data_IF_298647719651
#
_entry.id   IF_298647719651
#
_cell.length_a   1.000
_cell.length_b   1.000
_cell.length_c   1.000
_cell.angle_alpha   90.00
_cell.angle_beta   90.00
_cell.angle_gamma   90.00
#
_symmetry.space_group_name_H-M   'P 1'
#
loop_
_entity.id
_entity.type
_entity.pdbx_description
1 polymer ?
#
# COMPACT_ATOMS: atom_id res chain seq x y z
N UNK A 1 24.32 -10.74 -4.77
CA UNK A 1 23.03 -10.23 -5.18
C UNK A 1 23.09 -11.00 -6.69
N UNK A 2 23.37 -12.29 -6.96
CA UNK A 2 23.12 -12.95 -8.26
C UNK A 2 21.52 -12.94 -9.32
N UNK A 3 21.42 -12.09 -10.52
CA UNK A 3 19.88 -12.38 -11.20
C UNK A 3 19.85 -13.05 -12.13
N UNK A 4 19.22 -14.08 -11.50
CA UNK A 4 19.29 -15.46 -12.01
C UNK A 4 17.60 -15.57 -13.41
N UNK A 5 17.90 -15.35 -14.69
CA UNK A 5 17.65 -15.69 -15.82
C UNK A 5 17.01 -16.65 -16.06
N UNK A 6 16.73 -17.77 -15.45
CA UNK A 6 16.45 -19.11 -15.32
C UNK A 6 14.98 -18.88 -15.35
N UNK A 7 14.51 -19.98 -16.69
CA UNK A 7 13.06 -20.45 -16.61
C UNK A 7 12.00 -21.31 -15.46
N UNK A 8 13.43 -21.83 -14.90
CA UNK A 8 12.62 -22.44 -14.06
C UNK A 8 11.46 -22.19 -12.75
N UNK A 9 10.39 -22.90 -12.29
CA UNK A 9 9.59 -22.14 -12.01
C UNK A 9 9.71 -22.54 -10.16
N UNK A 10 10.78 -23.40 -10.18
CA UNK A 10 10.99 -24.01 -8.57
C UNK A 10 12.13 -22.68 -8.02
N UNK A 11 12.55 -22.18 -8.63
CA UNK A 11 13.65 -20.93 -8.36
C UNK A 11 12.31 -19.85 -7.84
N UNK A 12 12.60 -19.38 -6.19
CA UNK A 12 11.77 -18.33 -5.61
C UNK A 12 11.35 -16.94 -6.38
N UNK A 13 12.82 -16.69 -6.96
CA UNK A 13 12.93 -15.44 -7.22
C UNK A 13 13.64 -15.47 -9.03
N UNK A 14 13.24 -15.38 -9.81
CA UNK A 14 13.85 -14.89 -11.19
C UNK A 14 13.42 -13.72 -11.87
N UNK A 15 14.27 -13.07 -12.52
CA UNK A 15 13.62 -11.95 -13.37
C UNK A 15 12.37 -11.76 -13.97
N UNK A 16 11.62 -13.09 -14.49
CA UNK A 16 10.83 -13.42 -14.81
C UNK A 16 9.76 -13.24 -13.73
N UNK A 17 9.86 -14.49 -12.93
CA UNK A 17 8.63 -14.77 -11.67
C UNK A 17 8.42 -13.00 -11.25
N UNK A 18 9.67 -11.97 -10.89
CA UNK A 18 9.21 -11.08 -10.18
C UNK A 18 8.56 -9.94 -11.42
N UNK A 19 9.12 -10.10 -12.81
CA UNK A 19 8.37 -8.78 -13.51
C UNK A 19 6.46 -9.27 -13.79
N UNK A 20 6.20 -10.73 -14.15
CA UNK A 20 4.91 -11.14 -13.76
C UNK A 20 4.47 -10.97 -12.52
N UNK A 21 4.93 -11.44 -11.62
CA UNK A 21 4.28 -10.90 -10.54
C UNK A 21 3.97 -9.82 -10.10
N UNK A 22 5.11 -8.75 -10.08
CA UNK A 22 4.98 -7.50 -10.17
C UNK A 22 3.44 -7.21 -11.12
N UNK A 23 3.03 -7.25 -12.65
CA UNK A 23 2.36 -6.96 -13.47
C UNK A 23 1.32 -7.02 -12.68
N UNK A 24 0.68 -8.69 -12.14
CA UNK A 24 -0.52 -9.18 -11.98
C UNK A 24 -0.73 -8.39 -10.74
N UNK A 25 0.36 -7.88 -9.75
CA UNK A 25 0.24 -7.24 -8.21
C UNK A 25 -0.78 -5.69 -8.74
N UNK A 26 0.29 -5.44 -9.49
CA UNK A 26 -0.26 -3.88 -9.48
C UNK A 26 -1.41 -3.57 -10.29
N UNK A 27 -1.55 -4.33 -11.46
CA UNK A 27 -3.02 -4.44 -12.24
C UNK A 27 -3.77 -4.84 -11.59
N UNK A 28 -4.10 -5.89 -9.89
CA UNK A 28 -4.77 -5.57 -9.27
C UNK A 28 -5.32 -4.38 -8.50
N UNK A 29 -3.91 -3.76 -8.06
CA UNK A 29 -4.05 -2.91 -6.78
C UNK A 29 -4.82 -1.29 -7.73
N UNK A 30 -4.24 -1.18 -8.68
CA UNK A 30 -5.15 0.14 -9.53
C UNK A 30 -6.41 -0.64 -10.08
N UNK A 31 -6.72 -2.00 -11.10
CA UNK A 31 -7.66 -1.74 -11.75
C UNK A 31 -8.94 -2.94 -10.81
N UNK A 32 -8.36 -3.43 -9.63
CA UNK A 32 -9.90 -3.89 -9.34
C UNK A 32 -9.72 -3.32 -7.63
N UNK A 33 -8.96 -2.88 -6.96
CA UNK A 33 -8.49 -2.65 -5.75
C UNK A 33 -9.83 -1.71 -5.69
N UNK A 34 -10.98 -2.08 -5.12
CA UNK A 34 -12.64 -0.86 -4.19
C UNK A 34 -11.93 0.26 -3.75
N UNK A 35 -11.12 0.18 -3.53
CA UNK A 35 -10.53 2.20 -2.94
C UNK A 35 -10.37 2.83 -4.20
N UNK A 36 -9.73 2.13 -5.07
CA UNK A 36 -8.97 3.12 -6.51
C UNK A 36 -10.58 2.85 -7.15
N UNK A 37 -11.09 2.09 -7.36
CA UNK A 37 -12.75 2.04 -7.95
C UNK A 37 -13.19 3.23 -7.48
N UNK A 38 -13.25 3.58 -6.51
CA UNK A 38 -14.14 4.47 -5.94
C UNK A 38 -13.22 5.68 -5.68
N UNK A 39 -12.07 5.98 -6.16
CA UNK A 39 -11.79 7.45 -6.40
C UNK A 39 -11.36 7.76 -7.67
N UNK A 40 -11.88 6.82 -9.03
CA UNK A 40 -11.95 7.06 -10.07
C UNK A 40 -13.05 7.22 -10.55
N UNK A 41 -14.61 6.74 -9.78
CA UNK A 41 -15.59 7.09 -9.73
C UNK A 41 -15.92 8.50 -8.92
N UNK A 42 -15.48 9.05 -8.48
CA UNK A 42 -15.85 10.75 -7.68
C UNK A 42 -15.06 11.57 -9.19
N UNK A 43 -14.22 11.28 -9.71
CA UNK A 43 -13.47 12.18 -11.03
C UNK A 43 -14.86 12.67 -11.97
N UNK A 44 -14.68 13.44 -12.33
CA UNK A 44 -15.65 14.23 -13.55
C UNK A 44 -15.80 13.43 -14.67
N UNK A 45 -15.03 12.95 -15.15
CA UNK A 45 -14.84 12.37 -16.29
C UNK A 45 -13.56 11.15 -17.24
N UNK A 46 -13.63 10.44 -17.78
CA UNK A 46 -12.73 9.50 -17.93
C UNK A 46 -11.25 10.08 -18.63
N UNK A 47 -11.32 10.74 -18.96
CA UNK A 47 -10.06 11.09 -19.56
C UNK A 47 -9.30 12.28 -18.09
N UNK A 48 -9.65 12.48 -17.50
CA UNK A 48 -9.47 13.22 -16.03
C UNK A 48 -8.76 11.88 -15.22
N UNK A 49 -9.69 10.79 -15.19
CA UNK A 49 -8.96 9.60 -14.48
C UNK A 49 -7.57 8.95 -15.09
N UNK A 50 -7.75 8.62 -16.16
CA UNK A 50 -6.32 8.42 -17.20
C UNK A 50 -5.29 9.31 -17.01
N UNK A 51 -5.88 10.73 -16.95
CA UNK A 51 -4.32 11.93 -16.26
C UNK A 51 -3.98 11.16 -15.32
N UNK A 52 -4.38 11.39 -14.05
CA UNK A 52 -4.46 11.06 -12.38
C UNK A 52 -3.46 10.00 -12.26
N UNK A 53 -4.12 8.97 -13.16
CA UNK A 53 -3.46 7.86 -12.81
C UNK A 53 -1.77 7.75 -13.60
N UNK A 54 -1.54 8.88 -14.82
CA UNK A 54 -0.01 8.75 -15.66
C UNK A 54 0.09 9.51 -14.39
N UNK A 55 -0.04 10.91 -14.23
CA UNK A 55 0.62 11.37 -13.10
C UNK A 55 0.99 10.44 -11.66
N UNK A 56 0.18 9.40 -11.02
CA UNK A 56 0.68 8.87 -10.22
C UNK A 56 1.25 8.22 -10.21
N UNK A 57 1.89 7.96 -11.54
CA UNK A 57 2.99 6.89 -11.94
C UNK A 57 4.20 6.84 -11.22
N UNK A 58 4.91 8.49 -12.01
CA UNK A 58 5.86 8.92 -11.63
C UNK A 58 6.36 8.97 -10.07
N UNK A 59 5.36 9.63 -9.34
CA UNK A 59 5.02 10.20 -8.41
C UNK A 59 5.44 9.07 -6.99
N UNK A 60 4.63 8.01 -7.55
CA UNK A 60 4.80 6.42 -6.63
C UNK A 60 6.28 6.14 -6.66
N UNK A 61 6.54 6.04 -8.28
CA UNK A 61 7.89 5.45 -8.40
C UNK A 61 9.12 6.25 -7.78
N UNK A 62 8.78 7.41 -8.37
CA UNK A 62 9.89 8.51 -7.27
C UNK A 62 10.01 8.22 -5.74
N UNK A 63 9.32 8.05 -5.15
CA UNK A 63 8.78 7.67 -3.67
C UNK A 63 9.17 6.29 -3.03
N UNK A 64 9.28 4.98 -3.77
CA UNK A 64 9.53 4.14 -4.14
C UNK A 64 11.18 3.87 -4.09
N UNK A 65 11.68 4.86 -4.85
CA UNK A 65 12.82 5.25 -4.89
C UNK A 65 13.94 5.77 -4.10
N UNK A 66 13.30 6.64 -3.27
CA UNK A 66 13.90 7.19 -1.73
C UNK A 66 13.28 5.94 -1.16
N UNK A 67 12.76 5.52 -0.83
CA UNK A 67 12.64 5.06 0.57
C UNK A 67 13.64 3.37 0.08
N UNK A 68 13.98 3.25 -1.43
CA UNK A 68 14.94 2.30 -1.16
C UNK A 68 16.54 3.11 -1.22
N UNK A 69 17.00 4.19 -1.30
CA UNK A 69 17.66 4.94 -1.03
C UNK A 69 17.96 5.10 0.74
N UNK A 70 16.64 5.42 0.88
CA UNK A 70 16.87 5.31 2.94
C UNK A 70 17.00 4.00 3.13
N UNK A 71 16.76 3.33 2.29
CA UNK A 71 17.39 1.69 3.45
C UNK A 71 18.49 1.42 3.09
N UNK A 72 19.49 1.73 1.82
CA UNK A 72 20.75 1.44 1.45
C UNK A 72 21.68 2.70 2.50
N UNK A 73 21.18 3.48 2.70
CA UNK A 73 21.33 4.67 3.43
C UNK A 73 21.72 4.19 5.38
N UNK A 74 20.40 3.21 5.96
CA UNK A 74 20.69 2.66 6.78
C UNK A 74 21.34 1.67 7.30
N UNK A 75 21.83 0.78 5.91
CA UNK A 75 22.55 -0.31 5.67
C UNK A 75 23.71 0.63 5.72
N UNK A 76 24.53 0.97 5.43
CA UNK A 76 25.84 1.85 5.15
C UNK A 76 25.95 2.37 7.17
N UNK A 77 25.13 2.15 7.88
CA UNK A 77 24.87 3.10 9.35
C UNK A 77 25.16 2.01 10.21
N UNK A 78 24.36 0.66 9.82
CA UNK A 78 24.78 -0.26 10.92
C UNK A 78 25.09 -1.39 10.33
N UNK A 79 25.62 -1.50 8.99
CA UNK A 79 26.46 -2.56 8.50
C UNK A 79 27.55 -3.59 9.93
N UNK A 80 28.21 -2.55 10.16
CA UNK A 80 29.29 -2.90 11.50
C UNK A 80 28.77 -2.81 13.27
N UNK A 81 27.31 -2.49 13.37
CA UNK A 81 26.53 -2.54 14.72
C UNK A 81 25.62 -2.36 14.05
N UNK A 82 24.60 -3.83 14.04
CA UNK A 82 23.41 -4.24 14.12
C UNK A 82 22.31 -3.88 15.49
N UNK A 83 21.61 -2.51 15.14
CA UNK A 83 20.68 -2.43 16.70
C UNK A 83 20.09 -4.07 16.72
N UNK A 84 19.55 -4.81 15.65
CA UNK A 84 18.70 -6.17 16.43
C UNK A 84 20.00 -6.73 17.25
N UNK A 85 21.16 -6.91 16.63
CA UNK A 85 22.16 -7.89 17.33
C UNK A 85 22.62 -7.07 18.89
N UNK A 86 22.46 -6.22 19.06
CA UNK A 86 22.62 -5.36 19.81
C UNK A 86 21.67 -4.90 21.47
N UNK A 87 20.71 -5.92 20.82
CA UNK A 87 19.39 -6.18 21.70
C UNK A 87 18.48 -4.36 22.39
N UNK A 88 19.10 -3.58 20.97
CA UNK A 88 18.37 -2.21 21.49
C UNK A 88 17.29 -1.98 20.68
N UNK A 89 16.80 -2.74 19.41
CA UNK A 89 15.45 -3.06 18.86
C UNK A 89 14.90 -4.51 19.04
N UNK A 90 13.69 -4.83 19.33
CA UNK A 90 13.26 -6.10 19.61
C UNK A 90 12.47 -6.89 18.58
N UNK A 91 12.05 -5.80 17.36
CA UNK A 91 11.88 -6.36 16.01
C UNK A 91 12.25 -5.64 14.64
N UNK A 92 12.35 -6.19 13.80
CA UNK A 92 12.69 -5.80 12.48
C UNK A 92 11.95 -4.51 11.91
N UNK A 93 10.53 -4.65 12.50
CA UNK A 93 9.60 -3.36 11.79
C UNK A 93 9.95 -2.03 12.41
N UNK A 94 10.88 -2.31 13.98
CA UNK A 94 11.21 -1.28 14.39
C UNK A 94 11.86 -0.48 14.10
N UNK A 95 13.27 -0.61 13.13
CA UNK A 95 14.43 -0.46 12.00
C UNK A 95 14.26 0.67 11.49
N UNK A 96 13.11 1.05 10.70
CA UNK A 96 13.16 2.72 10.61
C UNK A 96 12.44 3.88 11.02
N UNK A 97 11.84 3.39 12.34
CA UNK A 97 11.62 4.47 13.38
C UNK A 97 12.77 4.70 14.12
N UNK A 98 13.84 3.92 14.39
CA UNK A 98 14.82 3.77 15.04
C UNK A 98 15.93 4.88 14.72
N UNK A 99 15.90 4.25 13.04
CA UNK A 99 16.82 5.12 12.06
C UNK A 99 16.76 6.34 12.03
N UNK A 100 15.13 6.92 12.00
CA UNK A 100 14.89 8.19 11.85
C UNK A 100 15.33 9.00 13.12
N UNK A 101 14.67 8.15 14.59
CA UNK A 101 15.61 9.21 15.46
C UNK A 101 16.45 9.01 16.26
N UNK A 102 17.43 8.16 15.57
CA UNK A 102 19.30 8.04 15.80
C UNK A 102 19.16 9.44 14.70
N UNK A 103 19.45 9.15 13.05
CA UNK A 103 19.21 10.31 12.70
C UNK A 103 19.07 11.68 12.62
N UNK A 104 18.12 11.64 13.12
CA UNK A 104 17.88 13.45 13.25
C UNK A 104 17.58 13.79 14.49
N UNK A 105 18.57 13.03 15.61
CA UNK A 105 18.56 13.35 17.13
C UNK A 105 19.17 14.95 17.12
N UNK A 106 19.80 15.42 16.24
CA UNK A 106 19.98 16.72 16.49
C UNK A 106 19.29 17.98 16.34
N UNK A 107 18.14 17.35 15.71
CA UNK A 107 16.92 18.27 15.47
C UNK A 107 15.42 18.13 16.39
N UNK A 108 15.47 18.83 17.76
CA UNK A 108 14.19 18.38 18.29
C UNK A 108 12.83 18.71 17.46
N UNK A 109 12.03 17.58 17.43
CA UNK A 109 10.57 18.09 17.07
C UNK A 109 10.57 17.37 15.60
N UNK A 110 11.83 17.09 14.92
CA UNK A 110 11.57 16.44 13.40
C UNK A 110 11.55 14.98 13.74
N UNK A 111 12.05 14.03 14.46
CA UNK A 111 11.59 12.82 14.51
C UNK A 111 10.35 12.57 15.15
N UNK A 112 9.68 13.77 15.93
CA UNK A 112 8.06 13.62 16.09
C UNK A 112 7.50 13.47 14.96
N UNK A 113 7.45 14.83 14.25
CA UNK A 113 7.05 15.07 12.77
C UNK A 113 6.89 13.72 11.64
N UNK A 114 8.55 13.03 11.54
CA UNK A 114 8.04 11.80 10.91
C UNK A 114 7.29 10.88 11.53
N UNK A 115 7.48 10.43 13.04
CA UNK A 115 6.24 9.95 13.56
C UNK A 115 4.80 10.17 13.21
N UNK A 116 4.64 11.61 13.31
CA UNK A 116 2.97 12.11 12.37
C UNK A 116 2.86 11.62 11.62
N UNK A 117 3.66 11.80 10.68
CA UNK A 117 3.55 11.59 9.25
C UNK A 117 2.94 9.71 9.20
N UNK A 118 3.87 8.87 9.42
CA UNK A 118 3.60 7.23 9.49
C UNK A 118 2.66 6.94 9.97
N UNK A 119 2.20 7.72 11.29
CA UNK A 119 0.52 7.12 11.58
C UNK A 119 -0.39 7.99 10.30
N UNK A 120 -0.40 9.59 10.21
CA UNK A 120 -1.18 10.00 9.08
C UNK A 120 -1.13 8.91 7.74
N UNK A 121 -0.06 8.31 7.29
CA UNK A 121 0.07 7.50 5.86
C UNK A 121 -1.11 6.35 6.35
N UNK A 122 -0.94 6.08 7.38
CA UNK A 122 -1.34 4.74 7.70
C UNK A 122 -3.07 4.65 8.48
N UNK A 123 -3.17 5.81 8.78
CA UNK A 123 -4.34 5.71 9.40
C UNK A 123 -5.40 6.39 7.93
N UNK A 124 -4.71 6.96 6.58
CA UNK A 124 -5.21 7.27 5.63
C UNK A 124 -5.84 6.14 5.27
N UNK A 125 -4.79 5.24 4.60
CA UNK A 125 -5.13 3.85 4.16
C UNK A 125 -6.04 2.79 5.27
N UNK A 126 -5.66 3.05 5.86
CA UNK A 126 -7.14 2.21 6.93
C UNK A 126 -8.50 2.66 6.65
N UNK A 127 -8.47 4.18 6.78
CA UNK A 127 -9.58 5.01 5.98
C UNK A 127 -10.62 4.23 5.25
N UNK A 128 -9.23 4.68 3.90
CA UNK A 128 -10.08 4.02 2.71
C UNK A 128 -10.35 2.49 2.37
N UNK A 129 -9.52 1.62 3.27
CA UNK A 129 -10.02 0.49 3.37
C UNK A 129 -11.17 -0.01 3.81
N UNK A 130 -11.52 0.77 4.95
CA UNK A 130 -12.92 0.65 6.07
C UNK A 130 -13.74 1.45 4.83
N UNK A 131 -13.95 2.23 3.78
CA UNK A 131 -14.77 2.80 2.74
C UNK A 131 -14.98 2.05 2.01
N UNK A 132 -14.27 0.73 1.49
CA UNK A 132 -13.93 0.15 0.77
C UNK A 132 -14.74 -1.07 1.04
N UNK A 133 -14.48 -1.34 2.32
CA UNK A 133 -15.61 -2.82 2.70
C UNK A 133 -16.70 -2.11 3.12
N UNK A 134 -16.82 -1.27 3.99
CA UNK A 134 -18.54 -1.03 3.97
C UNK A 134 -19.64 -0.62 2.58
N UNK A 135 -18.80 -0.47 1.67
CA UNK A 135 -19.46 0.10 -0.01
C UNK A 135 -19.50 -1.60 -0.31
N UNK A 136 -18.48 -2.11 -0.19
CA UNK A 136 -18.68 -3.85 -0.97
C UNK A 136 -19.52 -4.58 0.27
N UNK A 137 -19.85 -4.48 1.36
CA UNK A 137 -20.83 -4.83 2.33
C UNK A 137 -22.26 -4.55 1.87
N UNK A 138 -22.17 -3.43 1.63
CA UNK A 138 -23.64 -2.75 1.57
C UNK A 138 -24.13 -2.93 0.05
N UNK A 139 -23.34 -3.28 -1.09
CA UNK A 139 -23.59 -3.41 -2.54
C UNK A 139 -23.41 -5.00 -2.48
N UNK A 140 -22.92 -5.65 -2.13
CA UNK A 140 -23.10 -7.08 -2.33
C UNK A 140 -23.92 -7.91 -1.46
N UNK A 141 -23.98 -7.62 -0.54
CA UNK A 141 -24.30 -8.51 0.48
C UNK A 141 -25.72 -7.55 0.81
N UNK A 142 -25.87 -6.65 1.56
CA UNK A 142 -27.07 -6.28 2.04
C UNK A 142 -28.35 -6.29 1.02
N UNK A 143 -27.75 -5.04 -0.05
CA UNK A 143 -28.35 -4.50 -1.55
C UNK A 143 -29.47 -6.01 -1.75
N UNK A 144 -28.92 -6.70 -2.43
CA UNK A 144 -29.22 -7.92 -3.06
C UNK A 144 -30.15 -8.84 -2.15
N UNK A 145 -29.75 -8.74 -0.82
CA UNK A 145 -30.59 -9.60 0.18
C UNK A 145 -32.32 -8.47 0.40
N UNK A 146 -31.93 -7.71 0.46
CA UNK A 146 -33.04 -6.57 1.13
C UNK A 146 -33.88 -6.71 -0.47
N UNK A 147 -33.30 -6.97 -1.32
CA UNK A 147 -34.02 -6.59 -2.88
C UNK A 147 -34.71 -8.64 -3.05
N UNK A 148 -33.89 -9.65 -2.82
CA UNK A 148 -34.73 -10.76 -2.69
C UNK A 148 -35.67 -11.02 -1.63
N UNK A 149 -35.91 -10.08 -0.41
CA UNK A 149 -37.03 -10.33 0.55
C UNK A 149 -38.02 -9.31 0.15
N UNK A 150 -37.71 -7.88 -0.74
CA UNK A 150 -38.54 -7.53 -1.24
C UNK A 150 -39.35 -7.95 -2.36
N UNK A 151 -38.71 -9.21 -3.03
CA UNK A 151 -39.38 -10.06 -4.17
C UNK A 151 -40.19 -11.28 -3.36
N UNK A 152 -39.84 -11.60 -2.57
CA UNK A 152 -40.61 -12.91 -1.54
C UNK A 152 -41.91 -12.20 -0.52
N UNK A 153 -41.57 -10.64 -0.61
CA UNK A 153 -42.90 -9.99 0.12
C UNK A 153 -44.25 -9.68 -0.91
N UNK A 154 -45.18 -10.42 -1.35
CA UNK A 154 -46.22 -10.48 -2.21
C UNK A 154 -46.69 -8.84 -1.73
N UNK A 155 -46.46 -7.59 -3.31
CA UNK A 155 -46.92 -6.68 -3.30
C UNK A 155 -48.41 -6.87 -3.68
N UNK A 156 -49.48 -7.63 -2.92
CA UNK A 156 -50.59 -7.81 -2.91
C UNK A 156 -51.46 -6.74 -1.99
N UNK A 157 -52.23 -5.72 -2.42
CA UNK A 157 -53.31 -4.74 -1.98
C UNK A 157 -52.71 -3.54 -0.67
N UNK A 158 -52.97 -2.65 -1.12
CA UNK A 158 -53.70 -1.84 -1.02
C UNK A 158 -54.21 -0.61 -2.05
#
# INVERSE_FOLDING_TARGET
MSFSFSLDPTERHTWWSLIIGATFTYMGTYAVHQSQVQRYLTLRDHRTALRTLYVSWPITTAFSLSMIFAGLCMYSKYQGCDPLMAHTIRSEDQLIPYFVVDALSSCPGLPGLVVAGIFSASLSSISANLNSLATVSVQDYIRPLYQQKKKLVPTDKW
#
